data_IF_463190786249
#
_entry.id   IF_463190786249
#
_cell.length_a   1.000
_cell.length_b   1.000
_cell.length_c   1.000
_cell.angle_alpha   90.00
_cell.angle_beta   90.00
_cell.angle_gamma   90.00
#
_symmetry.space_group_name_H-M   'P 1'
#
loop_
_entity.id
_entity.type
_entity.pdbx_description
1 polymer ?
#
# COMPACT_ATOMS: atom_id res chain seq x y z
N UNK A 1 7.55 -16.71 -27.85
CA UNK A 1 7.82 -16.72 -26.36
C UNK A 1 7.83 -15.52 -26.26
N UNK A 2 7.08 -14.90 -25.29
CA UNK A 2 7.02 -13.73 -24.89
C UNK A 2 7.46 -13.32 -23.29
N UNK A 3 8.56 -12.84 -23.04
CA UNK A 3 9.51 -12.44 -21.73
C UNK A 3 8.41 -10.88 -21.64
N UNK A 4 8.29 -11.53 -19.63
CA UNK A 4 7.64 -10.01 -19.69
C UNK A 4 7.85 -9.69 -18.11
N UNK A 5 9.02 -10.21 -17.75
CA UNK A 5 9.59 -9.68 -16.81
C UNK A 5 11.35 -9.68 -16.50
N UNK A 6 12.08 -8.39 -16.15
CA UNK A 6 13.54 -8.46 -16.13
C UNK A 6 14.23 -9.65 -15.86
N UNK A 7 14.03 -10.69 -14.65
CA UNK A 7 14.07 -11.80 -14.36
C UNK A 7 14.04 -12.83 -15.34
N UNK A 8 12.70 -13.08 -15.89
CA UNK A 8 12.77 -14.08 -17.41
C UNK A 8 13.61 -13.28 -18.38
N UNK A 9 13.75 -12.42 -18.72
CA UNK A 9 14.99 -11.93 -19.85
C UNK A 9 16.85 -12.19 -19.26
N UNK A 10 16.83 -11.99 -18.01
CA UNK A 10 18.01 -11.94 -17.22
C UNK A 10 18.23 -13.46 -17.76
N UNK A 11 17.43 -14.49 -17.14
CA UNK A 11 17.45 -16.00 -17.04
C UNK A 11 17.34 -16.66 -18.45
N UNK A 12 16.50 -16.44 -19.37
CA UNK A 12 16.65 -16.29 -20.62
C UNK A 12 17.93 -16.35 -21.48
N UNK A 13 18.50 -15.04 -21.07
CA UNK A 13 19.65 -14.45 -21.89
C UNK A 13 20.81 -15.32 -21.01
N UNK A 14 20.64 -15.58 -20.10
CA UNK A 14 21.99 -16.73 -19.73
C UNK A 14 21.75 -18.16 -20.05
N UNK A 15 20.92 -18.25 -19.93
CA UNK A 15 20.40 -19.59 -20.74
C UNK A 15 20.73 -20.09 -22.46
N UNK A 16 21.10 -18.92 -22.96
CA UNK A 16 21.54 -18.64 -24.59
C UNK A 16 23.07 -18.90 -24.37
N UNK A 17 23.41 -18.43 -23.44
CA UNK A 17 25.14 -18.65 -22.86
C UNK A 17 25.88 -17.04 -23.55
N UNK A 18 24.88 -16.30 -23.36
CA UNK A 18 26.23 -15.20 -23.57
C UNK A 18 26.89 -14.83 -22.35
N UNK A 19 27.99 -14.38 -23.16
CA UNK A 19 28.91 -13.67 -21.82
C UNK A 19 28.34 -13.22 -20.74
N UNK A 20 29.22 -13.46 -19.75
CA UNK A 20 28.65 -13.02 -18.29
C UNK A 20 28.60 -11.71 -17.92
N UNK A 21 29.52 -10.72 -18.92
CA UNK A 21 29.59 -9.56 -18.75
C UNK A 21 28.47 -8.78 -19.00
N UNK A 22 28.45 -9.76 -20.48
CA UNK A 22 27.09 -9.19 -21.72
C UNK A 22 25.50 -9.26 -21.19
N UNK A 23 25.59 -10.35 -19.89
CA UNK A 23 23.93 -10.89 -19.50
C UNK A 23 23.50 -9.48 -18.81
N UNK A 24 23.73 -8.15 -17.65
CA UNK A 24 23.00 -7.97 -17.26
C UNK A 24 22.83 -6.50 -18.12
N UNK A 25 23.84 -6.19 -19.39
CA UNK A 25 23.37 -4.82 -20.38
C UNK A 25 22.59 -5.46 -21.39
N UNK A 26 22.24 -6.98 -21.98
CA UNK A 26 21.44 -7.38 -22.40
C UNK A 26 19.74 -7.58 -22.08
N UNK A 27 19.99 -7.72 -20.74
CA UNK A 27 18.77 -8.22 -19.95
C UNK A 27 17.91 -6.48 -19.97
N UNK A 28 19.11 -5.74 -19.49
CA UNK A 28 18.30 -4.36 -19.29
C UNK A 28 17.47 -3.78 -20.72
N UNK A 29 17.61 -4.39 -22.14
CA UNK A 29 17.21 -3.69 -22.77
C UNK A 29 16.14 -4.47 -23.55
N UNK A 30 15.99 -5.92 -22.64
CA UNK A 30 14.57 -6.65 -22.44
C UNK A 30 13.17 -5.89 -21.97
N UNK A 31 13.35 -5.20 -21.46
CA UNK A 31 12.04 -4.62 -20.59
C UNK A 31 12.01 -3.35 -20.80
N UNK A 32 10.61 -2.92 -22.01
CA UNK A 32 10.15 -1.23 -21.79
C UNK A 32 9.52 -1.13 -20.55
N UNK A 33 10.10 -0.06 -20.35
CA UNK A 33 9.09 1.00 -19.09
C UNK A 33 8.64 1.83 -19.63
N UNK A 34 7.02 2.57 -19.14
CA UNK A 34 6.45 3.32 -19.46
C UNK A 34 6.05 4.10 -18.25
N UNK A 35 6.73 5.23 -18.41
CA UNK A 35 6.92 6.50 -17.17
C UNK A 35 5.47 7.53 -17.52
N UNK A 36 4.43 7.42 -16.68
CA UNK A 36 4.16 9.04 -17.02
C UNK A 36 4.48 9.88 -15.58
N UNK A 37 4.55 11.04 -16.31
CA UNK A 37 5.21 12.58 -15.56
C UNK A 37 4.15 13.29 -15.76
N UNK A 38 3.46 14.07 -14.55
CA UNK A 38 2.16 14.84 -14.21
C UNK A 38 2.90 16.06 -14.11
N UNK A 39 2.13 17.08 -14.60
CA UNK A 39 2.33 18.15 -14.70
C UNK A 39 3.45 18.73 -14.75
N UNK A 40 4.10 18.89 -15.71
CA UNK A 40 5.19 19.28 -16.26
C UNK A 40 4.65 20.87 -17.11
N UNK A 41 5.42 21.27 -17.09
CA UNK A 41 5.49 22.58 -18.32
C UNK A 41 5.68 22.80 -19.57
N UNK A 42 5.58 23.31 -20.67
CA UNK A 42 6.15 22.94 -21.68
C UNK A 42 7.65 22.79 -22.74
N UNK A 43 8.42 23.76 -21.31
CA UNK A 43 9.91 23.56 -21.55
C UNK A 43 10.04 22.36 -21.02
N UNK A 44 10.03 22.05 -19.49
CA UNK A 44 10.11 20.53 -19.12
C UNK A 44 10.12 19.68 -20.30
N UNK A 45 8.79 19.38 -20.69
CA UNK A 45 8.45 18.52 -21.60
C UNK A 45 9.09 18.25 -22.88
N UNK A 46 9.39 19.48 -23.53
CA UNK A 46 10.32 19.59 -24.58
C UNK A 46 11.46 18.80 -24.47
N UNK A 47 12.23 19.31 -23.33
CA UNK A 47 13.50 18.99 -23.03
C UNK A 47 13.39 17.80 -23.04
N UNK A 48 12.23 16.79 -21.91
CA UNK A 48 12.39 15.45 -22.06
C UNK A 48 12.11 14.29 -23.32
N UNK A 49 11.26 14.57 -23.93
CA UNK A 49 11.17 14.73 -25.07
C UNK A 49 12.36 14.96 -26.15
N UNK A 50 12.73 15.89 -26.72
CA UNK A 50 14.54 15.58 -26.97
C UNK A 50 15.44 15.01 -26.72
N UNK A 51 15.22 14.44 -24.73
CA UNK A 51 16.63 13.68 -24.78
C UNK A 51 16.06 12.32 -24.61
N UNK A 52 14.99 11.73 -24.90
CA UNK A 52 14.34 10.55 -25.23
C UNK A 52 14.38 10.79 -26.56
N UNK A 53 14.69 10.95 -27.26
CA UNK A 53 14.55 11.13 -28.72
C UNK A 53 16.46 10.13 -28.99
N UNK A 54 16.98 11.37 -28.38
CA UNK A 54 18.83 11.26 -28.24
C UNK A 54 19.41 10.06 -28.04
N UNK A 55 18.54 9.55 -26.90
CA UNK A 55 19.10 8.06 -26.73
C UNK A 55 18.46 7.24 -26.98
N UNK A 56 17.85 7.23 -28.15
CA UNK A 56 16.39 6.22 -28.89
C UNK A 56 15.06 5.19 -28.35
N UNK A 57 15.01 6.26 -27.58
CA UNK A 57 13.80 6.23 -26.19
C UNK A 57 12.43 7.39 -27.13
N UNK A 58 11.48 7.46 -26.39
CA UNK A 58 10.12 7.87 -27.19
C UNK A 58 9.75 8.68 -25.70
N UNK A 59 8.49 9.78 -25.84
CA UNK A 59 8.18 10.15 -25.47
C UNK A 59 6.55 10.88 -26.05
N UNK A 60 5.68 10.29 -24.90
CA UNK A 60 3.88 10.96 -25.52
C UNK A 60 4.17 12.54 -24.86
N UNK A 61 4.02 13.41 -25.63
CA UNK A 61 3.69 14.96 -25.21
C UNK A 61 2.08 15.09 -25.83
N UNK A 62 1.60 16.36 -24.99
CA UNK A 62 0.09 16.89 -25.69
C UNK A 62 0.67 17.85 -27.14
N UNK A 63 -0.24 18.45 -28.28
CA UNK A 63 0.43 18.73 -29.06
C UNK A 63 0.53 20.24 -28.77
N UNK A 64 0.02 20.61 -27.64
CA UNK A 64 -0.28 22.38 -27.36
C UNK A 64 1.54 22.20 -26.94
N UNK A 65 2.30 21.86 -26.59
CA UNK A 65 3.45 21.76 -25.97
C UNK A 65 4.69 22.44 -26.57
N UNK A 66 4.19 21.71 -28.02
CA UNK A 66 4.87 22.17 -29.20
C UNK A 66 4.94 23.80 -29.73
N UNK A 67 3.66 24.33 -29.29
CA UNK A 67 3.37 25.66 -29.95
C UNK A 67 3.37 26.64 -28.32
N UNK A 68 4.24 26.10 -27.23
CA UNK A 68 4.61 26.75 -25.82
C UNK A 68 3.25 27.44 -25.41
N UNK A 69 1.84 27.04 -25.54
CA UNK A 69 0.35 27.42 -25.20
C UNK A 69 0.17 27.18 -24.24
N UNK A 70 0.65 25.56 -23.63
CA UNK A 70 -0.11 24.91 -22.30
C UNK A 70 0.78 25.24 -20.90
N UNK A 71 0.07 25.35 -20.28
CA UNK A 71 0.32 25.89 -18.90
C UNK A 71 1.01 24.77 -17.80
N UNK A 72 0.34 23.85 -18.24
CA UNK A 72 0.91 22.40 -17.74
C UNK A 72 0.45 21.13 -18.30
N UNK A 73 0.94 20.06 -18.76
CA UNK A 73 0.55 19.03 -19.43
C UNK A 73 1.41 17.64 -19.01
N UNK A 74 0.77 16.51 -19.29
CA UNK A 74 1.12 15.19 -18.47
C UNK A 74 2.18 14.22 -20.28
N UNK A 75 3.21 13.66 -19.31
CA UNK A 75 4.46 13.42 -20.60
C UNK A 75 4.16 11.40 -20.49
N UNK A 76 4.09 10.84 -21.20
CA UNK A 76 4.56 9.40 -21.00
C UNK A 76 6.09 8.83 -21.33
N UNK A 77 6.44 8.66 -21.20
CA UNK A 77 8.41 8.06 -21.08
C UNK A 77 8.67 6.85 -21.53
N UNK A 78 8.66 6.28 -22.70
CA UNK A 78 8.82 4.90 -23.13
C UNK A 78 10.14 4.75 -23.19
N UNK A 79 10.87 3.98 -22.78
CA UNK A 79 12.44 3.31 -22.58
C UNK A 79 13.06 2.51 -21.63
N UNK A 80 13.52 1.74 -22.19
CA UNK A 80 14.61 0.45 -21.24
C UNK A 80 15.09 1.05 -20.22
N UNK A 81 15.46 0.72 -19.06
CA UNK A 81 16.43 0.81 -17.74
C UNK A 81 17.59 1.43 -18.41
N UNK A 82 18.67 1.14 -18.94
CA UNK A 82 19.45 1.31 -19.80
C UNK A 82 18.82 3.35 -20.84
N UNK A 83 18.28 3.18 -21.08
CA UNK A 83 18.12 4.54 -21.92
C UNK A 83 17.39 5.52 -20.65
N UNK A 84 16.61 5.30 -20.16
CA UNK A 84 16.21 5.65 -18.78
C UNK A 84 17.52 6.05 -17.49
N UNK A 85 18.39 5.42 -17.48
CA UNK A 85 19.55 5.63 -16.36
C UNK A 85 20.47 7.01 -17.77
N UNK A 86 20.72 6.69 -18.88
CA UNK A 86 20.82 7.94 -19.56
C UNK A 86 20.46 9.72 -19.87
N UNK A 87 18.70 8.92 -19.82
CA UNK A 87 17.77 10.42 -19.68
C UNK A 87 17.90 11.11 -18.64
N UNK A 88 17.89 10.44 -17.25
CA UNK A 88 18.11 10.88 -15.90
C UNK A 88 19.57 11.65 -16.02
N UNK A 89 20.65 10.88 -16.31
CA UNK A 89 21.64 11.86 -16.23
C UNK A 89 21.98 13.16 -17.12
N UNK A 90 21.52 13.06 -18.05
CA UNK A 90 21.07 14.41 -18.75
C UNK A 90 20.45 15.47 -18.53
N UNK A 91 19.07 14.84 -17.53
CA UNK A 91 18.23 15.67 -17.19
C UNK A 91 19.22 16.65 -15.58
N UNK A 92 20.25 15.91 -14.66
CA UNK A 92 20.49 16.41 -14.09
C UNK A 92 21.10 17.71 -13.67
N UNK A 93 21.77 18.01 -15.37
CA UNK A 93 22.74 19.53 -15.67
C UNK A 93 21.33 20.16 -16.40
N UNK A 94 20.34 19.82 -16.30
CA UNK A 94 19.37 20.96 -17.39
C UNK A 94 18.45 21.86 -16.38
N UNK A 95 18.27 22.96 -16.82
CA UNK A 95 17.35 23.88 -16.32
C UNK A 95 16.57 23.97 -16.08
N UNK A 96 14.76 24.41 -15.46
CA UNK A 96 13.81 24.25 -15.36
C UNK A 96 13.49 23.40 -14.39
N UNK A 97 13.77 23.14 -13.26
CA UNK A 97 13.82 22.13 -12.29
C UNK A 97 13.90 20.70 -12.49
N UNK A 98 14.27 20.56 -13.96
CA UNK A 98 14.83 19.11 -14.42
C UNK A 98 15.46 18.38 -13.34
N UNK A 99 16.25 18.98 -12.84
CA UNK A 99 17.48 18.12 -12.03
C UNK A 99 16.38 17.42 -10.87
N UNK A 100 15.20 17.93 -10.24
CA UNK A 100 14.24 16.91 -9.32
C UNK A 100 13.45 16.27 -10.19
N UNK A 101 12.77 16.27 -11.15
CA UNK A 101 12.04 15.28 -12.32
C UNK A 101 13.23 14.16 -12.54
N UNK A 102 14.62 14.44 -12.89
CA UNK A 102 15.58 13.16 -12.87
C UNK A 102 15.51 12.62 -11.48
N UNK A 103 15.32 13.23 -10.00
CA UNK A 103 15.99 12.72 -8.84
C UNK A 103 14.27 11.76 -8.62
N UNK A 104 13.27 12.08 -9.33
CA UNK A 104 11.83 11.25 -8.86
C UNK A 104 12.13 10.05 -9.88
N UNK A 105 12.60 10.79 -11.04
CA UNK A 105 12.83 9.03 -12.33
C UNK A 105 13.68 7.87 -11.37
N UNK A 106 14.49 8.09 -10.96
CA UNK A 106 15.75 7.59 -10.50
C UNK A 106 15.29 7.00 -9.08
N UNK A 107 14.54 7.66 -8.60
CA UNK A 107 13.62 6.77 -7.32
C UNK A 107 12.92 5.81 -7.63
N UNK A 108 11.81 6.44 -8.70
CA UNK A 108 10.49 5.43 -9.15
C UNK A 108 11.69 4.11 -9.69
N UNK A 109 12.91 3.78 -10.20
CA UNK A 109 13.54 2.84 -10.95
C UNK A 109 14.23 2.03 -9.78
N UNK A 110 14.71 2.54 -8.48
CA UNK A 110 15.43 2.16 -7.91
C UNK A 110 14.31 1.27 -6.60
N UNK A 111 13.15 1.90 -6.63
CA UNK A 111 11.93 0.87 -6.13
C UNK A 111 11.31 -0.38 -6.15
N UNK A 112 12.06 -0.41 -7.86
CA UNK A 112 11.33 -1.97 -8.41
C UNK A 112 12.41 -2.99 -8.15
N UNK A 113 13.38 -2.69 -7.44
CA UNK A 113 14.21 -4.06 -6.99
C UNK A 113 14.52 -3.38 -5.51
N UNK A 114 13.90 -3.18 -5.07
CA UNK A 114 13.88 -2.82 -2.93
C UNK A 114 13.34 -4.48 -2.44
N UNK A 115 14.29 -4.96 -1.79
CA UNK A 115 13.58 -5.79 -0.87
C UNK A 115 12.88 -4.90 0.17
N UNK A 116 11.84 -5.38 0.91
CA UNK A 116 11.13 -4.39 1.75
C UNK A 116 10.76 -4.93 3.06
N UNK A 117 11.32 -4.62 3.82
CA UNK A 117 11.47 -4.91 5.51
C UNK A 117 10.27 -3.51 6.05
N UNK A 118 9.66 -4.22 7.46
CA UNK A 118 8.63 -3.42 8.06
C UNK A 118 9.51 -3.53 9.28
N UNK A 119 10.49 -2.50 9.60
CA UNK A 119 11.00 -2.23 11.61
C UNK A 119 9.79 -2.24 12.07
N UNK A 120 9.58 -3.18 13.22
CA UNK A 120 8.97 -2.67 14.37
C UNK A 120 9.79 -2.61 15.67
N UNK A 121 9.28 -2.03 16.49
CA UNK A 121 9.72 -2.13 17.94
C UNK A 121 9.59 -3.73 18.44
N UNK A 122 11.37 -3.78 18.63
CA UNK A 122 12.01 -5.26 18.99
C UNK A 122 11.88 -6.29 18.10
N UNK A 123 11.67 -6.00 16.66
CA UNK A 123 11.02 -6.96 15.80
C UNK A 123 11.28 -6.27 14.55
N UNK A 124 11.65 -6.99 13.23
CA UNK A 124 11.62 -6.90 12.07
C UNK A 124 10.96 -7.82 11.10
N UNK A 125 9.72 -7.34 9.95
CA UNK A 125 9.10 -8.41 9.14
C UNK A 125 9.57 -8.01 7.61
N UNK A 126 10.47 -9.54 6.96
CA UNK A 126 10.66 -9.55 5.97
C UNK A 126 9.93 -9.59 4.97
N UNK A 127 9.02 -8.21 4.44
CA UNK A 127 7.90 -8.32 3.31
C UNK A 127 8.89 -9.12 1.67
N UNK A 128 10.07 -9.19 1.63
CA UNK A 128 10.40 -9.72 0.03
C UNK A 128 9.60 -11.22 0.33
N UNK A 129 9.89 -12.01 0.75
CA UNK A 129 9.86 -13.27 0.60
C UNK A 129 8.52 -13.93 0.85
N UNK A 130 7.72 -13.37 1.15
CA UNK A 130 6.19 -13.54 1.25
C UNK A 130 5.12 -12.54 1.55
N UNK A 131 3.87 -12.85 1.33
CA UNK A 131 3.03 -11.80 1.55
C UNK A 131 2.71 -12.14 3.14
N UNK A 132 2.27 -11.15 3.91
CA UNK A 132 2.03 -11.29 5.25
C UNK A 132 0.28 -10.91 5.51
N UNK A 133 -0.26 -11.57 6.46
CA UNK A 133 -1.49 -11.74 6.89
C UNK A 133 -1.90 -10.59 8.20
N UNK A 134 -2.52 -9.80 7.80
CA UNK A 134 -2.97 -8.91 8.81
C UNK A 134 -4.72 -9.55 9.35
N UNK A 135 -5.03 -9.88 10.37
CA UNK A 135 -6.00 -10.40 10.93
C UNK A 135 -7.01 -9.41 11.60
N UNK A 136 -7.82 -9.07 11.06
CA UNK A 136 -9.10 -8.04 11.66
C UNK A 136 -9.48 -8.61 12.96
N UNK A 137 -9.60 -8.00 14.13
CA UNK A 137 -10.21 -7.95 15.28
C UNK A 137 -11.03 -6.70 15.51
N UNK A 138 -12.40 -6.35 15.62
CA UNK A 138 -12.81 -5.68 15.73
C UNK A 138 -14.01 -5.51 17.42
N UNK A 139 -13.74 -5.10 18.16
CA UNK A 139 -14.15 -4.77 19.77
C UNK A 139 -14.73 -3.52 19.75
N UNK A 140 -16.02 -4.15 19.51
CA UNK A 140 -17.13 -3.22 19.13
C UNK A 140 -18.21 -4.11 19.47
N UNK A 141 -19.02 -3.48 20.40
CA UNK A 141 -20.83 -4.04 20.75
C UNK A 141 -21.39 -4.62 20.06
N UNK A 142 -21.30 -4.21 18.65
CA UNK A 142 -22.24 -5.21 17.47
C UNK A 142 -21.61 -6.41 17.03
N UNK A 143 -20.38 -6.70 17.26
CA UNK A 143 -19.66 -7.79 17.01
C UNK A 143 -19.69 -9.08 18.00
N UNK A 144 -20.24 -8.81 19.39
CA UNK A 144 -20.25 -9.64 20.30
C UNK A 144 -21.80 -9.60 21.01
N UNK A 145 -22.59 -10.20 20.15
CA UNK A 145 -24.41 -10.41 20.70
C UNK A 145 -24.60 -11.01 22.16
N UNK A 146 -23.97 -10.54 23.32
CA UNK A 146 -24.38 -11.06 24.75
C UNK A 146 -24.04 -10.45 25.72
N UNK A 147 -24.31 -9.06 26.21
CA UNK A 147 -24.84 -8.64 27.35
C UNK A 147 -24.30 -8.30 28.45
N UNK A 148 -23.62 -9.18 28.58
CA UNK A 148 -22.09 -9.05 29.41
C UNK A 148 -20.12 -8.58 29.12
N UNK A 149 -20.60 -7.75 30.04
CA UNK A 149 -19.19 -6.86 29.68
C UNK A 149 -17.77 -7.94 30.21
N UNK A 150 -17.50 -8.59 30.65
CA UNK A 150 -16.62 -9.53 30.90
C UNK A 150 -16.84 -10.47 29.90
N UNK A 151 -17.90 -11.46 29.60
CA UNK A 151 -18.08 -11.84 28.71
C UNK A 151 -17.65 -11.73 27.37
N UNK A 152 -18.65 -10.38 27.15
CA UNK A 152 -17.27 -9.65 25.45
C UNK A 152 -15.89 -9.27 25.35
N UNK A 153 -15.13 -9.12 26.49
CA UNK A 153 -13.71 -9.23 26.66
C UNK A 153 -13.18 -10.18 26.36
N UNK A 154 -13.55 -11.29 26.95
CA UNK A 154 -12.77 -12.70 27.15
C UNK A 154 -13.08 -13.33 25.36
N UNK A 155 -14.31 -13.37 25.28
CA UNK A 155 -14.65 -13.66 23.48
C UNK A 155 -13.31 -13.27 22.78
N UNK A 156 -13.43 -11.35 22.80
CA UNK A 156 -12.79 -10.52 22.27
C UNK A 156 -11.01 -11.18 22.42
N UNK A 157 -10.29 -11.25 23.71
CA UNK A 157 -9.32 -12.53 23.50
C UNK A 157 -9.59 -13.39 23.17
N UNK A 158 -10.02 -14.67 23.29
CA UNK A 158 -9.89 -15.89 22.63
C UNK A 158 -10.26 -15.83 21.03
N UNK A 159 -10.84 -14.81 20.07
CA UNK A 159 -10.88 -14.31 18.85
C UNK A 159 -9.85 -13.74 18.33
N UNK A 160 -8.76 -13.32 19.25
CA UNK A 160 -7.63 -12.83 18.54
C UNK A 160 -6.43 -13.77 19.07
N UNK A 161 -6.83 -14.76 19.98
CA UNK A 161 -5.75 -16.11 19.93
C UNK A 161 -6.52 -17.01 18.70
N UNK A 162 -7.12 -17.03 18.08
CA UNK A 162 -7.76 -17.48 17.06
C UNK A 162 -7.01 -17.17 15.77
N UNK A 163 -7.07 -15.86 15.84
CA UNK A 163 -6.58 -15.40 14.68
C UNK A 163 -5.03 -15.46 14.21
N UNK A 164 -4.40 -15.59 15.58
CA UNK A 164 -2.70 -15.93 15.75
C UNK A 164 -2.66 -17.49 15.52
N UNK A 165 -3.86 -18.19 15.51
CA UNK A 165 -3.79 -19.27 15.76
C UNK A 165 -3.64 -20.15 13.87
N UNK A 166 -5.03 -19.34 13.60
CA UNK A 166 -5.42 -19.55 12.09
C UNK A 166 -3.95 -18.72 11.13
N UNK A 167 -3.18 -18.39 11.44
CA UNK A 167 -1.86 -18.23 11.02
C UNK A 167 -1.66 -16.29 10.95
N UNK A 168 -2.45 -15.44 11.41
CA UNK A 168 -2.47 -14.52 10.98
C UNK A 168 -0.95 -13.68 11.41
N UNK A 169 0.07 -12.87 10.72
CA UNK A 169 1.18 -12.42 11.27
C UNK A 169 1.26 -11.38 11.88
N UNK A 170 0.06 -10.47 11.73
CA UNK A 170 -0.22 -9.48 12.68
C UNK A 170 -1.89 -9.66 12.76
N UNK A 171 -1.95 -9.57 14.21
CA UNK A 171 -3.70 -8.95 14.89
C UNK A 171 -3.66 -7.64 14.58
N UNK A 172 -5.47 -6.65 13.85
CA UNK A 172 -5.23 -5.79 14.19
C UNK A 172 -6.66 -5.33 14.94
N UNK A 173 -6.48 -4.26 16.11
CA UNK A 173 -7.71 -4.15 17.21
C UNK A 173 -8.08 -2.96 16.12
N UNK A 174 -9.66 -2.79 16.16
CA UNK A 174 -10.61 -1.50 16.51
C UNK A 174 -11.17 -1.30 17.15
N UNK A 175 -11.54 -0.57 18.11
CA UNK A 175 -12.69 -0.27 18.93
C UNK A 175 -13.67 0.83 18.43
N UNK A 176 -13.50 1.09 17.19
CA UNK A 176 -14.20 2.03 16.63
C UNK A 176 -15.00 1.30 14.71
N UNK A 177 -15.88 1.23 14.74
CA UNK A 177 -16.96 0.75 13.24
C UNK A 177 -16.30 2.00 12.66
N UNK A 178 -15.48 1.76 11.23
CA UNK A 178 -15.13 2.48 10.19
C UNK A 178 -15.96 2.28 9.13
N UNK A 179 -17.01 1.27 9.49
CA UNK A 179 -18.04 1.31 8.13
C UNK A 179 -19.35 2.41 7.87
N UNK A 180 -18.96 2.58 6.55
CA UNK A 180 -20.38 3.73 5.86
C UNK A 180 -21.44 3.68 7.56
N UNK A 181 -21.41 5.34 7.62
CA UNK A 181 -22.37 5.75 8.02
C UNK A 181 -22.59 5.44 9.76
N UNK A 182 -21.18 4.49 10.76
CA UNK A 182 -20.69 4.89 11.52
C UNK A 182 -20.55 6.06 12.13
N UNK A 183 -21.21 6.00 13.79
CA UNK A 183 -21.00 7.32 14.49
C UNK A 183 -19.85 6.91 15.05
N UNK A 184 -19.05 7.96 15.06
CA UNK A 184 -17.57 8.74 16.09
C UNK A 184 -17.97 8.53 17.41
N UNK A 185 -17.17 7.60 18.10
CA UNK A 185 -16.71 7.22 19.53
C UNK A 185 -15.44 8.09 19.94
N UNK A 186 -16.28 8.32 21.04
CA UNK A 186 -14.87 8.87 21.72
C UNK A 186 -13.79 8.74 22.25
N UNK A 187 -12.67 9.48 22.36
CA UNK A 187 -12.03 9.07 23.07
C UNK A 187 -11.56 7.91 24.16
N UNK A 188 -12.11 8.37 24.82
CA UNK A 188 -11.88 7.33 26.53
C UNK A 188 -13.16 6.06 25.97
N UNK A 189 -14.00 6.37 25.51
CA UNK A 189 -14.89 4.94 24.68
C UNK A 189 -14.32 3.77 23.94
N UNK A 190 -13.54 4.32 23.59
CA UNK A 190 -12.71 3.52 22.56
C UNK A 190 -11.81 2.74 23.00
N UNK A 191 -10.99 3.57 24.23
CA UNK A 191 -9.77 2.90 25.48
C UNK A 191 -10.24 1.94 25.84
N UNK A 192 -11.68 2.71 26.79
CA UNK A 192 -12.38 1.40 27.18
C UNK A 192 -12.15 0.44 26.49
N UNK A 193 -12.56 0.11 25.01
CA UNK A 193 -12.83 -1.03 24.80
C UNK A 193 -11.59 -1.96 24.50
N UNK A 194 -10.57 -1.21 23.97
CA UNK A 194 -9.71 -1.75 23.10
C UNK A 194 -8.50 -1.86 24.14
N UNK A 195 -8.40 -1.54 25.04
CA UNK A 195 -7.20 -1.51 26.27
C UNK A 195 -7.24 -3.24 26.73
N UNK A 196 -8.26 -3.30 27.57
CA UNK A 196 -8.10 -4.58 28.34
C UNK A 196 -7.34 -5.71 27.19
N UNK A 197 -7.97 -5.38 25.68
CA UNK A 197 -7.85 -6.40 24.92
C UNK A 197 -6.78 -6.36 24.67
N UNK A 198 -5.83 -5.58 23.89
CA UNK A 198 -4.55 -5.12 23.70
C UNK A 198 -3.45 -5.83 25.13
N UNK A 199 -3.88 -5.17 26.25
CA UNK A 199 -2.95 -5.22 27.66
C UNK A 199 -3.15 -7.26 27.72
N UNK A 200 -4.55 -8.00 27.62
CA UNK A 200 -4.27 -9.49 27.43
C UNK A 200 -3.14 -10.32 26.37
N UNK A 201 -3.82 -10.00 25.22
CA UNK A 201 -2.78 -10.01 23.39
C UNK A 201 -1.35 -10.08 24.02
N UNK A 202 -1.36 -8.86 24.56
CA UNK A 202 0.68 -8.59 24.65
C UNK A 202 1.03 -9.28 25.44
N UNK A 203 0.68 -10.13 26.53
CA UNK A 203 0.91 -10.49 27.21
C UNK A 203 1.03 -12.45 26.76
N UNK A 204 -0.36 -12.64 26.39
CA UNK A 204 -0.43 -14.13 25.82
C UNK A 204 -0.01 -14.19 24.33
N UNK A 205 0.27 -13.38 23.15
CA UNK A 205 0.53 -13.39 21.83
C UNK A 205 1.53 -13.05 22.04
N UNK A 206 2.42 -13.69 20.28
CA UNK A 206 3.88 -13.26 20.38
C UNK A 206 3.35 -12.65 18.81
N UNK A 207 2.44 -12.78 18.40
CA UNK A 207 1.83 -11.61 16.80
C UNK A 207 1.62 -10.54 17.21
N UNK A 208 2.74 -9.56 16.57
CA UNK A 208 2.53 -8.45 16.66
C UNK A 208 1.07 -7.44 16.76
N UNK A 209 1.02 -6.69 17.56
CA UNK A 209 -0.31 -6.01 17.43
C UNK A 209 -0.41 -4.82 16.87
N UNK A 210 -1.51 -4.21 16.15
CA UNK A 210 -1.78 -3.18 15.20
C UNK A 210 -2.91 -2.26 16.03
N UNK A 211 -3.20 -1.28 15.82
CA UNK A 211 -4.16 -0.73 16.61
C UNK A 211 -4.88 0.38 15.42
N UNK A 212 -5.99 0.10 14.90
CA UNK A 212 -6.89 0.33 13.79
C UNK A 212 -7.70 1.79 14.67
N UNK A 213 -6.80 3.11 14.34
CA UNK A 213 -7.75 4.13 15.03
C UNK A 213 -6.96 5.56 14.13
N UNK A 214 -7.68 6.24 14.14
CA UNK A 214 -7.57 7.83 14.04
C UNK A 214 -7.39 8.63 14.87
N UNK A 215 -7.11 8.38 15.96
CA UNK A 215 -6.60 9.08 17.25
C UNK A 215 -5.61 8.99 18.11
N UNK A 216 -5.09 10.17 17.90
CA UNK A 216 -3.81 10.47 18.37
C UNK A 216 -3.15 9.84 19.99
N UNK A 217 -4.21 10.33 20.80
CA UNK A 217 -4.29 9.71 22.30
C UNK A 217 -4.48 7.89 22.49
N UNK A 218 -5.49 7.81 21.76
CA UNK A 218 -5.67 6.09 21.58
C UNK A 218 -4.54 5.23 20.83
N UNK A 219 -3.86 6.06 19.64
CA UNK A 219 -2.76 5.03 19.49
C UNK A 219 -1.35 5.36 20.12
N UNK A 220 -1.50 6.40 21.13
CA UNK A 220 -0.28 6.43 22.00
C UNK A 220 -0.75 5.41 23.48
N UNK A 221 -1.22 5.36 23.81
CA UNK A 221 -2.08 3.95 25.00
C UNK A 221 -1.75 3.28 24.16
N UNK A 222 -2.49 2.74 23.38
CA UNK A 222 -2.35 1.06 22.48
C UNK A 222 -1.18 1.17 22.49
N UNK A 223 0.04 1.66 21.79
CA UNK A 223 1.35 1.22 21.48
C UNK A 223 2.35 1.03 23.16
N UNK A 224 1.44 2.08 23.80
CA UNK A 224 2.38 1.69 25.66
C UNK A 224 1.92 0.65 26.15
N UNK A 225 1.22 0.00 25.64
CA UNK A 225 0.07 -1.39 26.41
C UNK A 225 0.71 -2.49 25.61
N UNK A 226 0.93 -2.72 24.06
CA UNK A 226 2.13 -3.49 23.13
C UNK A 226 1.82 -3.01 22.26
N UNK A 227 0.55 -2.35 21.42
CA UNK A 227 0.45 -2.20 19.96
C UNK A 227 2.21 -1.68 19.22
N UNK A 228 2.36 -2.31 17.94
CA UNK A 228 3.68 -2.19 17.32
C UNK A 228 3.40 -1.58 16.26
N UNK A 229 2.00 -1.68 15.63
CA UNK A 229 1.92 -0.70 14.04
C UNK A 229 0.74 -0.01 14.74
N UNK A 230 0.78 1.16 14.04
CA UNK A 230 -0.74 2.23 14.51
C UNK A 230 -1.42 2.16 12.75
N UNK A 231 -2.65 1.97 13.11
CA UNK A 231 -3.45 1.71 11.59
C UNK A 231 -3.69 3.57 11.43
N UNK A 232 -3.75 4.28 11.00
CA UNK A 232 -4.84 5.28 10.25
C UNK A 232 -5.12 5.36 8.84
N UNK A 233 -6.40 4.75 9.10
CA UNK A 233 -7.34 5.02 7.67
C UNK A 233 -7.61 6.43 7.30
N UNK A 234 -7.13 7.13 8.11
CA UNK A 234 -7.30 8.71 7.29
C UNK A 234 -6.14 9.28 6.94
N UNK A 235 -5.07 8.30 6.82
CA UNK A 235 -3.51 9.02 6.41
C UNK A 235 -3.26 10.35 7.16
N UNK A 236 -3.03 10.81 8.40
CA UNK A 236 -2.92 11.48 9.32
C UNK A 236 -3.68 13.04 9.19
N UNK A 237 -5.20 13.04 8.52
CA UNK A 237 -5.61 14.01 7.84
C UNK A 237 -6.58 14.08 9.34
N UNK A 238 -7.30 13.60 9.97
CA UNK A 238 -8.16 13.50 11.34
C UNK A 238 -7.44 14.18 12.46
N UNK A 239 -6.43 13.68 12.52
CA UNK A 239 -5.14 14.24 13.96
C UNK A 239 -4.22 14.51 13.31
N UNK A 240 -4.04 15.99 13.63
CA UNK A 240 -2.57 16.77 13.56
C UNK A 240 -1.55 15.99 14.23
N UNK A 241 -1.68 15.72 15.20
CA UNK A 241 -0.61 14.83 16.45
C UNK A 241 -0.68 13.36 15.76
N UNK A 242 -1.25 13.17 15.42
CA UNK A 242 -1.02 11.24 15.15
C UNK A 242 0.39 10.84 14.38
N UNK A 243 1.24 11.81 13.38
CA UNK A 243 2.05 11.99 12.61
C UNK A 243 3.62 11.67 14.24
N UNK A 244 3.36 13.15 15.28
CA UNK A 244 4.76 13.34 16.04
C UNK A 244 4.24 12.35 17.35
N UNK A 245 2.97 11.97 17.94
CA UNK A 245 2.61 10.69 18.20
C UNK A 245 3.48 9.36 18.04
N UNK A 246 3.57 8.84 16.64
CA UNK A 246 3.31 7.69 16.23
C UNK A 246 5.70 7.58 16.05
N UNK A 247 5.72 9.27 15.68
CA UNK A 247 7.29 9.30 15.89
C UNK A 247 7.90 8.97 16.93
N UNK A 248 7.27 9.57 18.31
CA UNK A 248 7.55 9.59 19.84
C UNK A 248 7.55 8.10 20.02
N UNK A 249 6.77 7.44 19.69
CA UNK A 249 6.05 5.95 20.22
C UNK A 249 7.35 5.05 19.86
N UNK A 250 7.68 5.32 18.59
CA UNK A 250 8.40 4.48 17.53
C UNK A 250 8.18 3.34 16.73
N UNK A 251 6.29 3.30 17.17
CA UNK A 251 5.54 2.69 16.59
C UNK A 251 5.82 2.35 14.93
N UNK A 252 5.18 1.39 14.00
CA UNK A 252 5.30 1.59 13.01
C UNK A 252 3.58 2.36 12.01
N UNK A 253 3.67 2.85 11.21
CA UNK A 253 2.55 3.55 10.38
C UNK A 253 2.01 2.82 9.10
N UNK A 254 0.82 2.30 9.24
CA UNK A 254 -0.31 2.08 8.23
C UNK A 254 -0.76 3.26 7.79
N UNK A 255 -0.43 4.19 6.18
CA UNK A 255 -0.80 5.54 5.99
C UNK A 255 -2.29 5.34 5.32
N UNK A 256 -3.17 4.87 5.76
CA UNK A 256 -4.44 4.93 4.72
C UNK A 256 -4.94 6.46 3.93
N UNK A 257 -5.37 5.80 2.52
CA UNK A 257 -6.42 6.56 1.65
C UNK A 257 -7.72 6.79 2.02
N UNK A 258 -8.08 8.14 2.34
CA UNK A 258 -9.95 7.97 2.80
C UNK A 258 -9.69 9.34 1.70
N UNK A 259 -11.44 9.40 0.98
CA UNK A 259 -11.75 10.71 0.83
C UNK A 259 -13.08 10.74 1.88
N UNK A 260 -12.93 12.32 2.46
CA UNK A 260 -14.27 12.29 3.24
C UNK A 260 -13.57 11.84 4.67
N UNK A 261 -14.43 11.63 5.50
CA UNK A 261 -14.56 10.63 6.95
C UNK A 261 -15.81 9.62 6.63
N UNK A 262 -15.23 8.80 7.52
CA UNK A 262 -16.29 7.40 7.32
C UNK A 262 -17.45 7.66 7.49
N UNK A 263 -18.13 8.79 7.72
CA UNK A 263 -19.87 9.34 7.64
C UNK A 263 -20.31 9.45 6.38
N UNK A 264 -19.45 10.24 5.79
CA UNK A 264 -19.75 11.03 4.54
C UNK A 264 -18.83 10.61 3.49
N UNK A 265 -18.04 9.25 3.63
CA UNK A 265 -17.34 8.93 2.48
C UNK A 265 -18.20 8.53 1.19
N UNK A 266 -19.22 7.98 1.71
CA UNK A 266 -19.89 7.34 0.13
C UNK A 266 -20.56 8.22 -0.58
N UNK A 267 -20.80 9.57 0.44
CA UNK A 267 -21.68 10.75 -0.36
C UNK A 267 -20.75 10.76 -1.88
N UNK A 268 -21.35 10.61 -3.26
CA UNK A 268 -20.57 11.34 -4.40
C UNK A 268 -19.20 11.11 -4.02
N UNK A 269 -18.42 10.06 -4.14
CA UNK A 269 -17.24 10.30 -3.73
C UNK A 269 -17.05 10.36 -6.02
N UNK A 270 -15.92 11.67 -5.99
CA UNK A 270 -15.51 11.88 -7.41
C UNK A 270 -13.81 11.43 -7.61
N UNK A 271 -13.19 10.59 -8.11
CA UNK A 271 -11.56 11.13 -8.67
C UNK A 271 -11.76 11.07 -10.27
N UNK A 272 -11.17 12.11 -10.99
CA UNK A 272 -10.64 11.80 -12.31
C UNK A 272 -9.82 10.45 -12.86
N UNK A 273 -8.46 10.44 -11.86
CA UNK A 273 -7.37 9.52 -12.24
C UNK A 273 -7.67 9.00 -10.75
N UNK A 274 -8.10 7.78 -10.52
CA UNK A 274 -8.39 7.43 -8.89
C UNK A 274 -6.57 7.28 -8.26
N UNK A 275 -5.68 6.56 -9.20
CA UNK A 275 -4.58 6.27 -8.80
C UNK A 275 -3.80 7.19 -9.15
N UNK A 276 -3.76 7.84 -9.49
CA UNK A 276 -2.80 9.41 -9.77
C UNK A 276 -2.95 10.02 -8.32
N UNK A 277 -4.49 10.47 -7.94
CA UNK A 277 -4.64 10.96 -6.93
C UNK A 277 -4.58 10.31 -5.43
N UNK A 278 -4.95 9.04 -5.09
CA UNK A 278 -4.32 8.00 -4.50
C UNK A 278 -2.74 8.69 -3.96
N UNK A 279 -2.04 7.86 -5.65
CA UNK A 279 -0.57 8.20 -5.69
C UNK A 279 0.14 9.45 -4.40
N UNK A 280 -0.73 10.60 -5.06
CA UNK A 280 -0.03 11.57 -4.59
C UNK A 280 -0.58 12.00 -3.86
N UNK A 281 -1.79 11.55 -2.94
CA UNK A 281 -2.03 12.07 -1.62
C UNK A 281 -1.06 11.56 -0.45
N UNK A 282 -1.35 9.81 -0.79
CA UNK A 282 -0.39 9.06 0.04
C UNK A 282 1.34 9.66 0.05
N UNK A 283 1.53 9.88 -1.59
CA UNK A 283 2.79 10.78 -1.11
C UNK A 283 3.46 11.37 -0.06
N UNK A 284 1.83 12.58 -0.31
CA UNK A 284 2.25 13.78 0.82
C UNK A 284 2.46 13.71 1.81
N UNK A 285 1.19 12.28 2.42
CA UNK A 285 1.29 11.99 4.03
C UNK A 285 2.30 11.44 4.50
N UNK A 286 3.21 10.19 3.77
CA UNK A 286 4.72 9.37 3.89
C UNK A 286 5.54 10.53 3.90
N UNK A 287 5.60 11.69 3.28
CA UNK A 287 6.69 12.85 3.14
C UNK A 287 5.94 13.58 4.74
N UNK A 288 4.87 13.82 5.04
CA UNK A 288 4.48 14.61 6.28
C UNK A 288 4.83 13.83 7.54
N UNK A 289 4.66 12.36 7.60
CA UNK A 289 4.79 11.14 8.57
C UNK A 289 7.02 11.02 8.99
N UNK A 290 7.17 11.14 7.63
CA UNK A 290 9.06 11.34 7.77
C UNK A 290 9.56 12.76 8.30
N UNK A 291 8.78 13.81 7.91
CA UNK A 291 9.28 15.38 8.39
C UNK A 291 9.23 15.42 9.67
N UNK A 292 8.23 14.66 10.63
CA UNK A 292 8.02 14.74 11.88
C UNK A 292 8.38 13.53 13.07
N UNK A 293 9.24 12.94 11.94
CA UNK A 293 10.95 11.96 12.12
C UNK A 293 9.76 10.76 12.15
N UNK A 294 9.19 9.82 11.88
CA UNK A 294 8.62 9.07 11.94
C UNK A 294 9.56 7.65 10.76
N UNK A 295 10.32 6.82 11.38
CA UNK A 295 11.32 6.12 10.06
C UNK A 295 10.85 5.93 9.06
N UNK A 296 11.54 6.00 7.49
CA UNK A 296 11.21 4.89 6.07
C UNK A 296 10.90 4.12 6.24
N UNK A 297 11.68 2.82 7.17
CA UNK A 297 11.57 1.66 7.07
C UNK A 297 10.12 1.40 8.11
N UNK A 298 9.30 1.97 8.83
CA UNK A 298 8.61 2.25 9.48
C UNK A 298 7.24 2.70 8.85
N UNK A 299 7.06 2.82 7.59
CA UNK A 299 5.93 3.25 6.99
C UNK A 299 5.74 2.17 6.39
N UNK A 300 3.80 2.06 6.10
CA UNK A 300 3.24 1.08 4.65
C UNK A 300 2.08 2.07 4.37
N UNK A 301 1.60 1.99 3.05
CA UNK A 301 0.49 2.74 2.73
C UNK A 301 -0.55 1.59 1.92
N UNK A 302 -1.85 1.81 2.36
CA UNK A 302 -3.02 1.27 1.60
C UNK A 302 -3.76 2.48 1.09
N UNK A 303 -4.34 2.12 -0.02
CA UNK A 303 -5.24 2.66 -0.98
C UNK A 303 -6.43 3.09 -0.33
N UNK A 304 -7.32 2.10 0.29
CA UNK A 304 -8.33 2.54 1.40
C UNK A 304 -9.14 2.19 0.26
N UNK A 305 -9.33 0.29 -0.11
CA UNK A 305 -10.02 -0.09 -0.30
C UNK A 305 -11.28 -0.08 -0.11
N UNK A 306 -12.72 0.44 -0.32
CA UNK A 306 -13.96 0.33 -0.10
C UNK A 306 -14.18 1.94 0.81
N UNK A 307 -12.80 2.75 0.80
CA UNK A 307 -12.96 4.00 1.89
C UNK A 307 -12.98 5.61 0.98
N UNK A 308 -13.99 5.65 0.44
CA UNK A 308 -14.78 6.70 -0.25
C UNK A 308 -14.56 7.04 -1.78
N UNK A 309 -14.52 5.35 -2.21
CA UNK A 309 -14.57 5.14 -3.59
C UNK A 309 -15.60 4.37 -4.26
N UNK A 310 -15.86 4.67 -5.63
CA UNK A 310 -17.17 4.43 -6.50
C UNK A 310 -16.68 2.84 -6.28
N UNK A 311 -17.44 1.97 -7.13
CA UNK A 311 -17.51 0.29 -7.54
C UNK A 311 -16.22 0.22 -8.80
N UNK A 312 -16.24 0.96 -9.26
CA UNK A 312 -15.08 0.99 -10.67
C UNK A 312 -13.91 1.46 -9.68
N UNK A 313 -13.80 2.50 -8.90
CA UNK A 313 -12.38 3.13 -8.55
C UNK A 313 -12.15 1.86 -8.01
N UNK A 314 -12.67 0.73 -7.17
CA UNK A 314 -12.54 0.02 -5.98
C UNK A 314 -11.65 -1.12 -7.07
N UNK A 315 -12.05 -1.45 -7.93
CA UNK A 315 -11.75 -2.68 -9.91
C UNK A 315 -10.41 -1.95 -9.44
N UNK A 316 -10.53 -0.45 -10.25
CA UNK A 316 -9.53 0.21 -10.95
C UNK A 316 -8.24 0.16 -9.69
N UNK A 317 -8.35 0.33 -8.59
CA UNK A 317 -7.30 0.30 -7.68
C UNK A 317 -6.47 -1.32 -8.07
N UNK A 318 -7.00 -2.11 -7.54
CA UNK A 318 -6.82 -3.59 -7.37
C UNK A 318 -6.19 -3.60 -8.85
N UNK A 319 -6.77 -3.77 -10.20
CA UNK A 319 -6.32 -3.71 -11.34
C UNK A 319 -4.78 -3.06 -11.55
N UNK A 320 -4.76 -1.91 -11.12
CA UNK A 320 -3.75 -0.91 -11.33
C UNK A 320 -2.52 -0.87 -10.25
N UNK A 321 -2.65 -1.70 -8.71
CA UNK A 321 -2.19 -1.56 -7.54
C UNK A 321 -0.52 -1.31 -7.49
N UNK A 322 -0.10 -2.05 -8.52
CA UNK A 322 2.10 -1.65 -8.89
C UNK A 322 2.21 -0.68 -8.69
N UNK A 323 1.07 0.38 -9.38
CA UNK A 323 1.57 1.95 -9.75
C UNK A 323 1.86 2.74 -8.42
N UNK A 324 1.30 2.15 -7.09
CA UNK A 324 1.70 2.60 -5.38
C UNK A 324 3.35 1.58 -5.45
N UNK A 325 4.08 1.21 -6.09
CA UNK A 325 5.71 0.61 -6.22
C UNK A 325 6.48 2.03 -6.19
N UNK A 326 6.27 2.59 -7.03
CA UNK A 326 6.74 4.06 -7.31
C UNK A 326 6.68 5.00 -5.70
N UNK A 327 5.96 5.11 -4.96
CA UNK A 327 6.28 5.20 -3.61
C UNK A 327 7.35 4.50 -3.01
N UNK A 328 7.79 3.31 -3.16
CA UNK A 328 9.22 2.63 -2.41
C UNK A 328 8.66 2.36 -1.02
N UNK A 329 7.27 2.72 -0.46
CA UNK A 329 6.78 1.82 0.93
C UNK A 329 6.12 0.38 0.67
N UNK A 330 6.55 -0.58 1.46
CA UNK A 330 5.49 -1.76 1.27
C UNK A 330 4.30 -1.20 1.02
N UNK A 331 2.95 -2.13 1.16
CA UNK A 331 1.53 -1.68 0.59
C UNK A 331 0.68 -2.67 1.02
N UNK A 332 0.04 -1.99 1.67
CA UNK A 332 -1.01 -2.94 2.38
C UNK A 332 -2.61 -3.19 1.72
N UNK A 333 -3.21 -3.96 1.38
CA UNK A 333 -4.61 -3.82 0.96
C UNK A 333 -5.68 -4.71 1.94
N UNK A 334 -6.88 -4.37 2.07
CA UNK A 334 -7.74 -4.77 2.88
C UNK A 334 -9.25 -5.34 2.25
N UNK A 335 -9.35 -5.96 1.52
CA UNK A 335 -10.62 -6.32 -0.07
C UNK A 335 -11.51 -6.90 0.76
N UNK A 336 -11.46 -7.46 2.33
CA UNK A 336 -12.06 -8.88 2.82
C UNK A 336 -13.39 -8.10 3.51
N UNK A 337 -14.47 -9.18 2.95
CA UNK A 337 -16.09 -8.23 2.78
C UNK A 337 -16.66 -7.28 2.28
N UNK A 338 -15.50 -6.66 1.45
CA UNK A 338 -16.37 -4.93 1.18
C UNK A 338 -17.16 -5.14 0.25
N UNK A 339 -18.20 -3.75 0.35
CA UNK A 339 -19.11 -4.03 -0.32
C UNK A 339 -19.24 -4.07 -1.93
N UNK A 340 -17.46 -3.58 -2.64
CA UNK A 340 -17.62 -3.92 -4.20
C UNK A 340 -17.68 -5.58 -4.58
N UNK A 341 -17.21 -6.64 -3.59
CA UNK A 341 -17.25 -7.76 -3.89
C UNK A 341 -19.02 -7.94 -4.33
N UNK A 342 -19.45 -7.84 -3.14
CA UNK A 342 -21.15 -7.90 -2.95
C UNK A 342 -21.85 -7.44 -4.34
N UNK A 343 -21.32 -6.20 -4.56
CA UNK A 343 -22.06 -5.77 -5.74
C UNK A 343 -21.69 -6.21 -7.49
N UNK A 344 -20.33 -7.04 -6.98
CA UNK A 344 -20.48 -7.36 -8.84
C UNK A 344 -21.05 -8.92 -8.59
N UNK A 345 -20.64 -9.88 -7.70
CA UNK A 345 -20.91 -11.01 -7.36
C UNK A 345 -22.45 -11.05 -6.91
N UNK A 346 -23.59 -10.38 -6.51
CA UNK A 346 -24.67 -9.79 -5.74
C UNK A 346 -24.95 -10.92 -4.54
N UNK A 347 -23.57 -10.56 -4.01
CA UNK A 347 -23.67 -11.36 -2.39
C UNK A 347 -24.31 -10.67 -1.60
N UNK A 348 -24.57 -11.57 0.05
CA UNK A 348 -24.96 -10.73 1.15
C UNK A 348 -23.48 -10.89 1.53
N UNK A 349 -22.63 -10.09 2.65
CA UNK A 349 -21.74 -10.21 3.21
C UNK A 349 -21.04 -11.22 3.75
N UNK A 350 -21.63 -12.43 4.00
CA UNK A 350 -21.14 -13.45 4.85
C UNK A 350 -21.26 -14.39 3.57
N UNK A 351 -21.31 -14.37 2.31
CA UNK A 351 -21.30 -15.32 0.91
C UNK A 351 -20.12 -14.17 -0.10
N UNK A 352 -19.33 -13.42 0.43
CA UNK A 352 -17.79 -12.89 -0.11
C UNK A 352 -16.42 -13.83 0.17
N UNK A 353 -16.70 -15.04 0.81
CA UNK A 353 -15.13 -15.32 0.85
C UNK A 353 -14.41 -15.33 -0.40
N UNK A 354 -14.91 -16.28 -1.30
CA UNK A 354 -14.27 -16.54 -2.53
C UNK A 354 -14.14 -15.06 -3.53
N UNK A 355 -15.30 -14.35 -3.66
CA UNK A 355 -14.79 -12.88 -4.11
C UNK A 355 -13.26 -12.01 -3.15
N UNK A 356 -13.34 -12.14 -1.76
CA UNK A 356 -12.32 -12.06 -1.43
C UNK A 356 -10.86 -12.90 -1.51
N UNK A 357 -10.86 -13.89 -1.29
CA UNK A 357 -9.64 -14.82 -2.02
C UNK A 357 -9.18 -14.14 -3.69
N UNK A 358 -10.39 -14.11 -4.08
CA UNK A 358 -9.80 -13.67 -6.12
C UNK A 358 -9.34 -12.56 -5.76
N UNK A 359 -9.55 -11.23 -4.97
CA UNK A 359 -9.10 -10.02 -4.83
C UNK A 359 -8.10 -10.06 -4.13
N UNK A 360 -7.47 -11.10 -2.93
CA UNK A 360 -6.08 -10.88 -2.19
C UNK A 360 -5.13 -11.99 -3.46
N UNK A 361 -5.71 -12.73 -4.19
CA UNK A 361 -5.21 -13.11 -5.05
C UNK A 361 -3.91 -12.39 -6.16
N UNK A 362 -5.26 -11.60 -6.64
CA UNK A 362 -4.87 -10.48 -7.80
C UNK A 362 -4.23 -9.41 -7.07
N UNK A 363 -4.58 -8.89 -5.70
CA UNK A 363 -3.44 -7.82 -5.29
C UNK A 363 -1.97 -8.51 -4.98
N UNK A 364 -1.86 -9.92 -4.61
CA UNK A 364 -0.57 -10.26 -4.06
C UNK A 364 0.07 -10.18 -5.62
N UNK A 365 -0.33 -10.87 -6.59
CA UNK A 365 0.37 -10.70 -8.25
C UNK A 365 0.44 -9.35 -8.56
N UNK A 366 -0.09 -8.02 -7.82
CA UNK A 366 0.25 -6.70 -8.42
C UNK A 366 1.12 -5.90 -7.30
N UNK A 367 1.76 -6.65 -6.13
CA UNK A 367 2.86 -6.21 -5.30
C UNK A 367 2.14 -5.83 -4.13
N UNK A 368 1.06 -6.21 -3.86
CA UNK A 368 0.89 -6.04 -2.00
C UNK A 368 1.73 -6.79 -0.91
N UNK A 369 2.06 -6.66 -0.49
CA UNK A 369 2.95 -6.76 0.63
C UNK A 369 2.53 -7.33 2.22
N UNK A 370 1.20 -7.12 2.29
CA UNK A 370 0.43 -7.07 3.19
C UNK A 370 -1.16 -7.50 2.93
N UNK A 371 -1.70 -8.19 3.69
CA UNK A 371 -3.52 -8.70 2.98
C UNK A 371 -3.72 -8.46 4.15
N UNK A 372 -5.18 -7.54 4.80
CA UNK A 372 -6.16 -7.25 5.70
C UNK A 372 -7.20 -7.83 5.51
N UNK A 373 -7.40 -9.24 6.59
CA UNK A 373 -8.59 -10.04 6.26
C UNK A 373 -9.26 -10.29 7.62
N UNK A 374 -10.34 -10.87 7.27
CA UNK A 374 -11.36 -11.23 8.24
C UNK A 374 -11.34 -13.01 8.54
N UNK A 375 -11.19 -13.53 7.41
CA UNK A 375 -11.20 -15.21 7.38
C UNK A 375 -9.58 -15.68 6.93
N UNK A 376 -8.70 -15.20 8.24
CA UNK A 376 -7.37 -15.49 7.88
C UNK A 376 -6.84 -17.26 7.72
N UNK A 377 -7.49 -17.58 8.00
CA UNK A 377 -7.01 -19.51 7.53
C UNK A 377 -7.57 -19.78 6.48
N UNK A 378 -7.96 -19.33 5.43
CA UNK A 378 -8.35 -19.34 4.35
C UNK A 378 -7.75 -18.80 3.19
N UNK A 379 -7.23 -17.19 3.86
CA UNK A 379 -6.46 -16.34 3.12
C UNK A 379 -5.51 -16.94 2.89
N UNK A 380 -4.92 -18.02 4.39
CA UNK A 380 -3.32 -18.15 4.74
C UNK A 380 -3.26 -19.16 3.23
N UNK A 381 -3.92 -19.98 3.15
CA UNK A 381 -3.97 -21.04 1.54
C UNK A 381 -3.88 -20.38 0.57
N UNK A 382 -4.94 -18.83 0.07
CA UNK A 382 -4.89 -18.22 -1.06
C UNK A 382 -3.39 -17.45 -0.86
N UNK A 383 -2.73 -16.50 0.26
CA UNK A 383 -1.55 -16.20 -0.15
C UNK A 383 -0.52 -16.97 -0.55
N UNK A 384 -0.41 -18.14 0.64
CA UNK A 384 0.78 -19.37 -0.04
C UNK A 384 0.60 -19.84 -1.41
N UNK A 385 -0.27 -20.28 -1.75
CA UNK A 385 -0.14 -20.47 -3.22
C UNK A 385 -0.30 -19.58 -4.20
N UNK A 386 -0.92 -17.88 -4.00
CA UNK A 386 -0.45 -17.20 -4.95
C UNK A 386 1.21 -16.05 -4.84
N UNK A 387 1.76 -16.29 -3.97
CA UNK A 387 3.18 -16.33 -3.57
C UNK A 387 3.67 -17.28 -4.39
N UNK A 388 3.64 -18.41 -4.02
CA UNK A 388 4.52 -19.20 -4.91
C UNK A 388 4.12 -19.64 -6.85
N UNK A 389 3.09 -18.82 -6.79
CA UNK A 389 2.70 -18.78 -8.14
C UNK A 389 3.58 -17.73 -9.05
N UNK A 390 3.70 -16.29 -7.65
CA UNK A 390 3.63 -15.38 -8.41
C UNK A 390 6.13 -14.94 -8.20
N UNK A 391 6.64 -16.38 -7.34
CA UNK A 391 7.72 -16.46 -6.97
C UNK A 391 8.18 -17.44 -7.84
N UNK A 392 7.33 -18.57 -8.57
CA UNK A 392 7.99 -19.19 -9.14
C UNK A 392 8.73 -20.50 -8.30
N UNK A 393 8.42 -20.53 -7.34
CA UNK A 393 9.22 -21.26 -6.31
C UNK A 393 8.21 -21.85 -5.41
N UNK A 394 8.15 -22.99 -5.18
CA UNK A 394 6.98 -23.64 -3.65
C UNK A 394 7.94 -22.74 -2.38
N UNK A 395 7.38 -22.21 -1.86
CA UNK A 395 7.79 -22.14 -0.06
C UNK A 395 7.50 -23.02 0.71
N UNK A 396 9.04 -23.90 1.05
CA UNK A 396 8.91 -25.08 1.63
C UNK A 396 8.83 -24.47 3.37
#
# INVERSE_FOLDING_TARGET
MRLDSSDEAFDEVRRIGVDQYAVPILASKAFGLSIKVESLDCAQSNIIKQTALSVGADAAVARPVITGCSEKTDLILFANHRQMGEITRRLEVQPFGLKQIAQGLNEVLSHSSCRHTLSLPGCELDLSERTYIMGVLNVTPDSFSDGDQHFEFNEAVDWGMKIADDGADIIDIGGESTRPGSDAVGVEEELARVMPVIEALSRDCEVPLSIDTCKSKVAKEAVRAGCKIVNDISGLTLDSLMAETVAQTGAALIVGHIRGNPKTMQENPHYEDVMSEITCELRQQVQLAESKGVVPSRIVVDPGIGFGKRLQDNLTIIRRLGELKSLGKPIIVGPSRKSFIGKVLDLPVNERLEGTASAVAIAIAKGAHIVRVHDVKEMKRVCSLADAIVKGTPQQ
#
